data_IF_357756514541
#
_entry.id   IF_357756514541
#
_cell.length_a   1.000
_cell.length_b   1.000
_cell.length_c   1.000
_cell.angle_alpha   90.00
_cell.angle_beta   90.00
_cell.angle_gamma   90.00
#
_symmetry.space_group_name_H-M   'P 1'
#
loop_
_entity.id
_entity.type
_entity.pdbx_description
1 polymer ?
#
# COMPACT_ATOMS: atom_id res chain seq x y z
N UNK A 1 -48.94 4.04 15.95
CA UNK A 1 -48.25 2.69 16.34
C UNK A 1 -47.50 2.07 15.19
N UNK A 2 -46.68 1.71 15.48
CA UNK A 2 -45.49 0.96 14.33
C UNK A 2 -45.82 -0.30 14.43
N UNK A 3 -46.10 -0.91 13.18
CA UNK A 3 -46.22 -2.42 12.63
C UNK A 3 -44.93 -3.02 13.24
N UNK A 4 -44.73 -4.04 13.93
CA UNK A 4 -43.94 -4.80 14.62
C UNK A 4 -43.74 -6.39 13.69
N UNK A 5 -42.58 -6.38 12.63
CA UNK A 5 -42.38 -7.24 11.73
C UNK A 5 -43.26 -7.60 10.99
N UNK A 6 -43.08 -7.99 9.68
CA UNK A 6 -43.18 -8.47 8.71
C UNK A 6 -43.53 -10.01 8.83
N UNK A 7 -44.59 -11.52 8.19
CA UNK A 7 -44.09 -12.09 8.80
C UNK A 7 -43.31 -13.10 7.57
N UNK A 8 -42.81 -12.02 6.66
CA UNK A 8 -41.27 -12.31 5.41
C UNK A 8 -40.19 -11.76 5.55
N UNK A 9 -39.20 -11.68 6.66
CA UNK A 9 -38.35 -11.03 6.85
C UNK A 9 -37.40 -10.77 5.38
N UNK A 10 -37.52 -11.53 4.05
CA UNK A 10 -37.13 -11.59 3.35
C UNK A 10 -37.19 -11.04 2.03
N UNK A 11 -38.55 -10.61 1.73
CA UNK A 11 -39.35 -9.86 0.98
C UNK A 11 -39.24 -8.53 1.18
N UNK A 12 -38.76 -7.44 1.95
CA UNK A 12 -38.97 -5.95 2.20
C UNK A 12 -38.39 -5.45 1.86
N UNK A 13 -37.16 -5.64 1.56
CA UNK A 13 -35.66 -4.79 0.93
C UNK A 13 -36.01 -3.81 -0.38
N UNK A 14 -36.59 -5.13 -1.16
CA UNK A 14 -37.04 -4.15 -2.70
C UNK A 14 -35.30 -4.82 -4.04
N UNK A 15 -34.32 -5.13 -2.69
CA UNK A 15 -33.11 -5.54 -3.71
C UNK A 15 -32.92 -7.14 -4.04
N UNK A 16 -32.33 -7.04 -5.08
CA UNK A 16 -31.98 -8.66 -5.85
C UNK A 16 -31.17 -9.25 -4.54
N UNK A 17 -31.43 -10.49 -4.48
CA UNK A 17 -30.89 -11.23 -3.37
C UNK A 17 -29.45 -11.80 -3.99
N UNK A 18 -29.59 -11.89 -4.88
CA UNK A 18 -28.04 -12.80 -5.48
C UNK A 18 -26.97 -11.22 -5.65
N UNK A 19 -27.31 -10.41 -5.88
CA UNK A 19 -26.64 -8.95 -5.62
C UNK A 19 -26.12 -8.77 -4.20
N UNK A 20 -27.11 -8.81 -3.37
CA UNK A 20 -27.35 -8.39 -1.92
C UNK A 20 -25.59 -9.79 -1.56
N UNK A 21 -26.41 -10.73 -1.75
CA UNK A 21 -25.38 -11.98 -1.26
C UNK A 21 -24.08 -11.75 -2.17
N UNK A 22 -23.68 -11.47 -3.33
CA UNK A 22 -22.42 -11.56 -3.90
C UNK A 22 -21.49 -10.32 -3.30
N UNK A 23 -22.17 -8.85 -2.80
CA UNK A 23 -21.59 -7.87 -2.60
C UNK A 23 -21.18 -8.54 -1.20
N UNK A 24 -22.36 -8.97 0.08
CA UNK A 24 -21.85 -9.41 1.10
C UNK A 24 -20.36 -10.59 1.06
N UNK A 25 -20.47 -11.18 0.17
CA UNK A 25 -19.44 -12.45 -0.39
C UNK A 25 -18.05 -11.39 -0.25
N UNK A 26 -18.44 -10.35 -1.40
CA UNK A 26 -17.32 -9.40 -1.90
C UNK A 26 -16.71 -8.88 -0.42
N UNK A 27 -17.54 -8.01 0.34
CA UNK A 27 -17.17 -7.07 1.91
C UNK A 27 -16.32 -8.56 2.47
N UNK A 28 -17.11 -9.65 2.20
CA UNK A 28 -16.00 -10.79 3.78
C UNK A 28 -14.76 -11.05 2.72
N UNK A 29 -14.48 -11.06 1.89
CA UNK A 29 -13.30 -11.82 0.87
C UNK A 29 -12.58 -10.08 1.36
N UNK A 30 -13.15 -8.79 1.81
CA UNK A 30 -11.93 -7.74 1.97
C UNK A 30 -11.31 -7.64 3.25
N UNK A 31 -12.72 -8.07 4.12
CA UNK A 31 -12.75 -8.16 5.07
C UNK A 31 -10.99 -9.23 5.92
N UNK A 32 -11.28 -10.13 4.96
CA UNK A 32 -10.45 -11.50 5.19
C UNK A 32 -8.40 -10.78 4.60
N UNK A 33 -9.00 -10.63 3.50
CA UNK A 33 -7.58 -9.74 2.95
C UNK A 33 -7.21 -8.53 3.70
N UNK A 34 -8.03 -7.89 4.79
CA UNK A 34 -7.32 -6.78 5.37
C UNK A 34 -6.72 -7.64 6.56
N UNK A 35 -7.38 -8.52 7.10
CA UNK A 35 -6.93 -9.27 8.49
C UNK A 35 -5.73 -10.15 8.01
N UNK A 36 -5.62 -10.90 6.94
CA UNK A 36 -4.49 -11.53 5.83
C UNK A 36 -3.29 -10.08 6.06
N UNK A 37 -3.52 -9.12 5.57
CA UNK A 37 -2.55 -8.34 5.55
C UNK A 37 -1.95 -7.58 6.78
N UNK A 38 -3.30 -7.46 7.98
CA UNK A 38 -2.31 -7.10 9.39
C UNK A 38 -1.75 -8.09 9.82
N UNK A 39 -2.07 -9.44 9.84
CA UNK A 39 -1.06 -10.56 10.23
C UNK A 39 0.61 -10.35 9.79
N UNK A 40 0.36 -9.83 8.10
CA UNK A 40 2.02 -9.79 7.39
C UNK A 40 2.21 -8.48 8.02
N UNK A 41 1.70 -7.57 8.01
CA UNK A 41 2.50 -6.48 8.67
C UNK A 41 2.81 -6.22 10.37
N UNK A 42 2.61 -7.35 11.12
CA UNK A 42 2.53 -7.55 12.21
C UNK A 42 3.94 -8.56 12.74
N UNK A 43 4.13 -9.57 11.15
CA UNK A 43 5.55 -10.27 11.08
C UNK A 43 6.44 -9.85 11.35
N UNK A 44 7.19 -10.68 12.41
CA UNK A 44 8.71 -9.97 13.14
C UNK A 44 9.67 -10.61 11.82
N UNK A 45 9.24 -11.73 11.31
CA UNK A 45 10.33 -12.35 10.49
C UNK A 45 10.33 -11.39 8.87
N UNK A 46 8.93 -10.54 8.75
CA UNK A 46 9.07 -10.16 7.13
C UNK A 46 9.95 -9.08 7.02
N UNK A 47 10.07 -8.82 6.12
CA UNK A 47 11.64 -7.46 6.00
C UNK A 47 10.56 -5.85 6.04
N UNK A 48 11.07 -5.17 5.96
CA UNK A 48 10.89 -3.90 6.22
C UNK A 48 9.95 -3.39 5.11
N UNK A 49 10.38 -3.86 3.83
CA UNK A 49 9.86 -3.80 2.81
C UNK A 49 8.35 -4.43 2.85
N UNK A 50 8.58 -5.82 3.20
CA UNK A 50 6.98 -6.82 3.21
C UNK A 50 6.16 -6.00 3.99
N UNK A 51 6.48 -5.74 5.43
CA UNK A 51 5.63 -4.97 6.46
C UNK A 51 5.15 -3.51 5.16
N UNK A 52 5.33 -2.60 4.86
CA UNK A 52 5.42 -1.62 4.38
C UNK A 52 3.97 -1.80 3.28
N UNK A 53 4.59 -3.19 2.31
CA UNK A 53 3.65 -3.85 1.20
C UNK A 53 2.23 -3.93 2.26
N UNK A 54 2.54 -4.90 2.89
CA UNK A 54 1.48 -5.39 4.23
C UNK A 54 0.28 -3.87 4.45
N UNK A 55 1.51 -3.09 4.89
CA UNK A 55 0.05 -1.77 5.18
C UNK A 55 -0.21 -1.26 4.02
N UNK A 56 -0.21 -1.21 2.95
CA UNK A 56 -0.44 -0.38 1.93
C UNK A 56 -1.62 -1.00 1.01
N UNK A 57 -1.89 -2.42 1.40
CA UNK A 57 -3.09 -3.93 0.95
C UNK A 57 -3.98 -3.28 2.32
N UNK A 58 -3.87 -3.25 3.25
CA UNK A 58 -4.17 -3.03 4.57
C UNK A 58 -5.53 -1.45 4.06
N UNK A 59 -4.74 -0.37 3.79
CA UNK A 59 -5.10 1.03 3.14
C UNK A 59 -5.90 0.45 1.81
N UNK A 60 -5.84 -0.65 1.35
CA UNK A 60 -6.24 -0.28 -0.32
C UNK A 60 -7.23 -1.35 -0.19
N UNK A 61 -7.48 -1.83 1.10
CA UNK A 61 -8.57 -3.13 1.32
C UNK A 61 -9.82 -2.50 1.96
N UNK A 62 -9.58 -1.89 2.80
CA UNK A 62 -10.13 -0.28 3.98
C UNK A 62 -10.85 0.32 2.88
N UNK A 63 -10.25 1.23 1.42
CA UNK A 63 -10.75 2.26 0.71
C UNK A 63 -12.11 1.12 0.08
N UNK A 64 -11.52 0.06 -0.69
CA UNK A 64 -12.44 -0.81 -1.10
C UNK A 64 -13.73 -0.96 -0.27
N UNK A 65 -13.62 -1.49 1.11
CA UNK A 65 -14.47 -1.58 2.02
C UNK A 65 -15.41 -0.12 2.20
N UNK A 66 -14.92 0.47 2.01
CA UNK A 66 -15.74 1.99 2.35
C UNK A 66 -16.45 2.52 1.02
N UNK A 67 -15.86 2.21 -0.09
CA UNK A 67 -16.54 2.25 -1.63
C UNK A 67 -17.48 1.40 -1.63
N UNK A 68 -17.43 0.06 -1.34
CA UNK A 68 -18.52 -0.81 -1.48
C UNK A 68 -19.78 -0.48 -1.17
N UNK A 69 -19.50 0.14 0.59
CA UNK A 69 -20.90 0.59 1.37
C UNK A 69 -21.19 2.28 0.74
N UNK A 70 -20.75 2.60 -0.01
CA UNK A 70 -21.19 3.69 -0.26
C UNK A 70 -21.75 3.56 -1.69
N UNK A 71 -21.58 2.61 -2.33
CA UNK A 71 -22.31 2.31 -3.83
C UNK A 71 -23.59 1.76 -2.78
N UNK A 72 -23.36 0.74 -2.45
CA UNK A 72 -24.29 -0.32 -1.92
C UNK A 72 -24.90 -0.16 -0.82
N UNK A 73 -26.33 0.55 -0.27
CA UNK A 73 -26.60 0.54 0.46
C UNK A 73 -27.10 -0.45 1.43
N UNK A 74 -27.05 -1.78 1.22
CA UNK A 74 -27.29 -3.14 1.91
C UNK A 74 -26.30 -3.23 2.65
N UNK A 75 -25.23 -2.67 2.09
CA UNK A 75 -23.98 -3.58 2.56
C UNK A 75 -23.32 -2.06 4.19
N UNK A 76 -22.98 -2.74 4.96
CA UNK A 76 -22.56 -2.17 6.55
C UNK A 76 -21.41 -2.19 6.56
N UNK A 77 -20.37 -1.75 6.69
CA UNK A 77 -18.71 -1.54 7.31
C UNK A 77 -19.01 -2.15 8.93
N UNK A 78 -18.12 -3.09 9.60
CA UNK A 78 -18.16 -3.21 10.76
C UNK A 78 -16.89 -3.12 10.91
N UNK A 79 -16.11 -2.62 11.51
CA UNK A 79 -14.40 -2.19 11.88
C UNK A 79 -14.50 -3.22 12.79
N UNK A 80 -15.02 -3.58 13.59
CA UNK A 80 -14.44 -4.70 14.38
C UNK A 80 -14.06 -6.15 13.72
N UNK A 81 -15.11 -6.75 12.61
CA UNK A 81 -14.40 -7.51 11.47
C UNK A 81 -13.40 -7.75 10.42
N UNK A 82 -13.07 -6.16 10.77
CA UNK A 82 -11.47 -5.84 10.23
C UNK A 82 -10.30 -6.61 11.06
N UNK A 83 -10.50 -6.92 12.65
CA UNK A 83 -9.73 -6.92 13.60
C UNK A 83 -9.01 -8.43 13.82
N UNK A 84 -7.99 -8.27 14.10
CA UNK A 84 -7.16 -9.35 14.20
C UNK A 84 -7.28 -10.26 15.60
N UNK A 85 -8.11 -10.92 16.53
CA UNK A 85 -7.81 -11.06 17.98
C UNK A 85 -6.64 -11.33 18.71
N UNK A 86 -5.87 -12.34 17.21
CA UNK A 86 -4.49 -12.43 18.42
C UNK A 86 -3.49 -11.32 17.57
N UNK A 87 -3.55 -10.68 17.60
CA UNK A 87 -2.40 -9.48 17.77
C UNK A 87 -3.11 -8.38 18.76
N UNK A 88 -1.78 -7.91 19.91
CA UNK A 88 -2.04 -7.31 20.83
C UNK A 88 -2.06 -5.71 20.25
N UNK A 89 -1.53 -5.23 19.34
CA UNK A 89 -1.47 -3.58 18.04
C UNK A 89 -2.01 -4.37 16.85
N UNK A 90 -3.30 -3.37 16.52
CA UNK A 90 -3.68 -3.40 15.02
C UNK A 90 -2.77 -2.90 14.25
N UNK A 91 -2.39 -3.35 13.15
CA UNK A 91 -1.34 -2.82 12.43
C UNK A 91 -2.45 -1.63 12.22
N UNK A 92 -1.94 -0.46 11.68
CA UNK A 92 -2.77 0.80 10.31
C UNK A 92 -2.32 0.87 9.19
N UNK A 93 -3.25 0.94 8.10
CA UNK A 93 -3.05 1.12 6.47
C UNK A 93 -2.48 2.35 6.40
N UNK A 94 -1.30 2.24 5.64
CA UNK A 94 -0.38 3.61 5.08
C UNK A 94 -0.65 3.41 3.28
N UNK A 95 -1.07 4.61 2.75
CA UNK A 95 -1.05 4.77 1.26
C UNK A 95 -0.19 4.42 0.58
N UNK A 96 1.13 5.31 0.63
CA UNK A 96 1.56 5.41 -0.21
C UNK A 96 3.35 4.96 0.72
N UNK A 97 3.25 3.70 1.10
CA UNK A 97 4.04 2.68 1.83
C UNK A 97 4.58 2.28 0.74
N UNK A 98 6.14 2.38 0.27
CA UNK A 98 7.38 1.62 -0.33
C UNK A 98 6.97 0.11 -0.32
N UNK A 99 7.17 -0.48 -1.70
CA UNK A 99 6.81 -1.92 -1.70
C UNK A 99 8.15 -2.50 -2.76
N UNK A 100 8.55 -3.57 -2.76
CA UNK A 100 9.74 -3.95 -3.85
C UNK A 100 8.74 -4.76 -4.60
N UNK A 101 8.77 -4.71 -5.75
CA UNK A 101 8.27 -5.38 -7.20
C UNK A 101 9.12 -6.83 -7.13
N UNK A 102 8.70 -7.73 -7.60
CA UNK A 102 9.42 -8.90 -7.55
C UNK A 102 11.12 -8.74 -8.31
N UNK A 103 10.98 -7.88 -9.21
CA UNK A 103 12.48 -7.81 -10.44
C UNK A 103 13.43 -6.92 -8.84
N UNK A 104 12.42 -5.92 -8.79
CA UNK A 104 13.37 -4.81 -7.21
C UNK A 104 13.94 -5.81 -6.64
N UNK A 105 13.40 -7.03 -5.56
CA UNK A 105 13.85 -7.63 -4.70
C UNK A 105 15.05 -8.53 -5.21
N UNK A 106 14.93 -8.85 -6.06
CA UNK A 106 15.94 -9.92 -7.29
C UNK A 106 17.03 -9.38 -7.02
N UNK A 107 17.09 -7.53 -7.61
CA UNK A 107 18.12 -6.98 -7.97
C UNK A 107 18.50 -6.43 -6.56
N UNK A 108 17.79 -5.93 -5.90
CA UNK A 108 18.60 -5.78 -4.44
C UNK A 108 19.06 -6.88 -3.38
N UNK A 109 18.90 -8.12 -3.44
CA UNK A 109 19.30 -9.21 -2.76
C UNK A 109 20.79 -9.85 -3.52
N UNK A 110 20.66 -9.43 -5.05
CA UNK A 110 21.81 -10.02 -5.95
C UNK A 110 22.99 -8.92 -5.89
N UNK A 111 22.59 -7.46 -5.02
CA UNK A 111 23.47 -6.40 -5.03
C UNK A 111 23.23 -6.22 -3.73
N UNK A 112 23.25 -6.89 -2.57
CA UNK A 112 23.72 -6.89 -1.17
C UNK A 112 22.65 -5.48 -0.47
N UNK A 113 21.70 -4.89 -1.37
CA UNK A 113 20.72 -3.98 -0.97
C UNK A 113 19.70 -4.28 0.18
N UNK A 114 19.94 -3.46 1.22
CA UNK A 114 19.10 -3.44 2.18
C UNK A 114 17.93 -3.10 2.06
N UNK A 115 16.47 -3.30 2.85
CA UNK A 115 15.69 -2.90 2.89
C UNK A 115 15.78 -1.34 3.72
N UNK A 116 16.56 -1.12 4.65
CA UNK A 116 16.85 -0.23 5.36
C UNK A 116 17.27 0.85 4.54
N UNK A 117 18.83 0.50 3.66
CA UNK A 117 19.43 1.62 2.59
C UNK A 117 18.22 2.14 1.16
N UNK A 118 17.18 1.66 1.31
CA UNK A 118 15.94 1.60 0.01
C UNK A 118 15.20 3.03 1.06
N UNK A 119 15.11 2.57 2.28
CA UNK A 119 14.01 3.53 3.01
C UNK A 119 14.60 4.81 3.35
N UNK A 120 16.09 4.59 3.41
CA UNK A 120 16.47 6.06 3.72
C UNK A 120 16.81 6.98 1.98
N UNK A 121 17.49 5.93 1.42
CA UNK A 121 17.30 7.04 0.19
C UNK A 121 16.38 7.28 -0.25
N UNK A 122 14.51 6.76 0.08
CA UNK A 122 13.66 7.67 0.00
C UNK A 122 12.81 8.56 0.90
N UNK A 123 13.33 8.31 2.04
CA UNK A 123 13.13 9.37 2.77
C UNK A 123 14.07 10.88 3.01
N UNK A 124 15.46 10.64 2.89
CA UNK A 124 16.59 11.69 2.65
C UNK A 124 17.31 11.73 1.48
N UNK A 125 16.58 12.02 0.32
CA UNK A 125 16.97 11.59 -0.81
C UNK A 125 18.04 12.74 -1.32
N UNK A 126 19.55 12.65 -2.25
CA UNK A 126 20.63 13.51 -1.96
C UNK A 126 19.69 14.43 -3.55
N UNK A 127 19.05 13.59 -4.13
CA UNK A 127 18.76 14.33 -5.39
C UNK A 127 17.55 13.23 -5.75
N UNK A 128 16.25 14.17 -6.22
CA UNK A 128 15.18 13.36 -7.08
C UNK A 128 15.30 13.98 -8.02
N UNK A 129 14.72 13.09 -9.28
CA UNK A 129 14.81 13.70 -10.51
C UNK A 129 13.24 13.89 -10.99
N UNK A 130 13.03 14.30 -12.25
CA UNK A 130 11.31 14.81 -12.56
C UNK A 130 11.00 13.23 -12.49
N UNK A 131 9.78 13.10 -12.68
CA UNK A 131 9.14 12.24 -13.65
C UNK A 131 9.45 11.91 -14.83
N UNK A 132 9.47 10.28 -15.40
CA UNK A 132 9.59 10.03 -16.90
C UNK A 132 8.26 9.14 -16.60
N UNK A 133 7.79 9.34 -18.02
CA UNK A 133 6.29 8.31 -18.36
C UNK A 133 6.73 7.64 -19.54
N UNK A 134 6.65 6.58 -19.55
CA UNK A 134 6.81 5.47 -20.86
C UNK A 134 5.68 5.41 -21.98
N UNK A 135 5.68 4.85 -23.14
CA UNK A 135 4.95 4.88 -23.91
C UNK A 135 3.56 4.22 -23.67
N UNK A 136 3.61 3.24 -22.83
CA UNK A 136 2.30 2.89 -22.05
C UNK A 136 1.83 3.19 -21.05
N UNK A 137 2.59 4.68 -20.77
CA UNK A 137 1.58 5.57 -19.22
C UNK A 137 2.31 5.27 -17.98
N UNK A 138 3.67 4.23 -17.51
CA UNK A 138 3.72 3.68 -16.35
C UNK A 138 4.87 4.99 -16.25
N UNK A 139 4.95 5.21 -15.04
CA UNK A 139 5.36 6.22 -14.57
C UNK A 139 6.72 5.67 -13.32
N UNK A 140 7.49 6.50 -13.96
CA UNK A 140 8.92 6.18 -12.63
C UNK A 140 9.60 7.19 -12.75
N UNK A 141 9.85 7.49 -11.17
CA UNK A 141 10.85 8.32 -10.30
C UNK A 141 12.57 8.08 -10.31
N UNK A 142 13.45 8.48 -10.28
CA UNK A 142 14.46 7.81 -10.41
C UNK A 142 14.78 9.19 -8.26
N UNK A 143 15.78 8.44 -7.76
CA UNK A 143 15.60 8.88 -6.33
C UNK A 143 16.95 8.80 -6.14
N UNK A 144 18.12 9.82 -5.64
CA UNK A 144 19.34 8.91 -5.39
C UNK A 144 19.54 9.76 -3.93
N UNK A 145 19.69 8.39 -3.49
CA UNK A 145 20.43 8.63 -1.72
C UNK A 145 21.76 8.16 -1.94
N UNK A 146 22.50 8.49 -0.80
CA UNK A 146 23.79 8.30 -0.19
C UNK A 146 24.38 6.81 -0.88
N UNK A 147 24.01 5.89 -0.45
CA UNK A 147 24.20 4.74 -0.64
C UNK A 147 23.61 3.66 -1.60
N UNK A 148 22.49 3.97 -2.00
CA UNK A 148 21.57 3.34 -2.64
C UNK A 148 20.92 4.70 -3.66
N UNK A 149 20.47 4.18 -5.34
CA UNK A 149 19.92 4.84 -6.26
C UNK A 149 18.69 4.39 -6.25
N UNK A 150 17.12 4.66 -6.29
CA UNK A 150 16.19 4.04 -6.40
C UNK A 150 15.25 4.11 -7.37
N UNK A 151 14.67 3.27 -8.20
CA UNK A 151 13.71 3.95 -9.01
C UNK A 151 12.47 3.49 -8.62
N UNK A 152 11.44 4.49 -8.43
CA UNK A 152 9.99 3.99 -7.77
C UNK A 152 8.86 5.00 -8.85
N UNK A 153 7.98 3.88 -8.41
CA UNK A 153 6.64 4.78 -9.54
C UNK A 153 6.27 5.33 -8.16
N UNK A 154 5.83 6.62 -8.98
CA UNK A 154 5.63 7.87 -8.12
C UNK A 154 4.47 7.77 -7.24
N UNK A 155 3.28 7.50 -7.90
CA UNK A 155 2.30 7.19 -7.60
C UNK A 155 2.00 5.81 -7.14
N UNK A 156 2.19 4.78 -7.21
CA UNK A 156 2.12 3.74 -6.33
C UNK A 156 2.95 3.40 -5.37
N UNK A 157 4.21 4.13 -5.53
CA UNK A 157 5.07 3.62 -4.90
C UNK A 157 5.99 2.15 -5.12
N UNK A 158 5.55 2.06 -5.50
CA UNK A 158 6.34 0.56 -6.31
C UNK A 158 8.00 0.85 -6.77
N UNK A 159 9.08 0.50 -6.01
CA UNK A 159 10.36 0.38 -6.27
C UNK A 159 10.31 -1.13 -7.63
N UNK A 160 10.42 -0.16 -8.49
CA UNK A 160 11.01 -0.92 -9.76
C UNK A 160 12.33 -1.38 -9.97
N UNK A 161 13.53 -0.78 -9.04
CA UNK A 161 14.93 -1.35 -9.18
C UNK A 161 15.41 -0.70 -7.86
N UNK A 162 16.66 -0.94 -7.81
CA UNK A 162 17.33 0.06 -6.59
C UNK A 162 19.31 -0.81 -7.25
N UNK A 163 20.25 0.10 -7.52
CA UNK A 163 21.33 -0.02 -6.79
C UNK A 163 22.52 0.41 -6.24
N UNK A 164 23.49 0.54 -6.35
CA UNK A 164 24.58 1.55 -5.27
C UNK A 164 24.83 2.38 -6.50
N UNK A 165 24.59 3.66 -5.37
CA UNK A 165 24.98 5.17 -5.84
C UNK A 165 26.46 5.02 -6.14
N UNK A 166 26.79 5.82 -7.15
CA UNK A 166 27.95 5.48 -7.75
C UNK A 166 28.83 6.77 -6.71
N UNK A 167 30.34 6.55 -7.22
CA UNK A 167 31.03 7.97 -6.72
C UNK A 167 30.86 9.22 -7.60
N UNK A 168 30.32 9.23 -8.71
CA UNK A 168 30.37 10.43 -9.59
C UNK A 168 28.90 11.20 -8.92
N UNK A 169 28.05 9.79 -9.00
CA UNK A 169 26.29 10.62 -8.41
C UNK A 169 26.53 11.33 -7.17
N UNK A 170 27.19 10.07 -5.78
CA UNK A 170 27.57 11.06 -4.49
C UNK A 170 28.31 12.29 -4.65
N UNK A 171 29.49 12.59 -5.88
CA UNK A 171 30.02 13.65 -5.37
C UNK A 171 29.35 15.11 -6.28
N UNK A 172 28.25 15.07 -7.48
CA UNK A 172 27.73 15.92 -7.60
C UNK A 172 26.51 16.62 -6.73
N UNK A 173 26.13 14.83 -6.09
CA UNK A 173 24.32 15.80 -5.43
C UNK A 173 24.72 14.95 -3.86
N UNK A 174 25.55 15.12 -3.21
CA UNK A 174 25.86 14.55 -1.75
C UNK A 174 27.09 15.61 -1.20
N UNK A 175 27.09 16.76 -1.96
CA UNK A 175 28.02 17.90 -1.36
C UNK A 175 26.91 19.02 -1.16
N UNK A 176 26.52 19.33 0.27
CA UNK A 176 25.45 20.02 0.06
C UNK A 176 25.00 21.58 -0.45
N UNK A 177 24.11 21.50 -0.84
CA UNK A 177 23.20 23.02 -1.03
C UNK A 177 21.55 22.65 -1.30
N UNK A 178 20.99 23.57 -0.32
CA UNK A 178 19.76 24.05 -0.41
C UNK A 178 18.82 24.64 -1.32
N UNK A 179 19.38 23.72 -2.48
CA UNK A 179 18.69 24.35 -3.88
C UNK A 179 17.03 23.83 -4.20
N UNK A 180 16.52 24.41 -3.29
CA UNK A 180 15.03 23.96 -3.76
C UNK A 180 13.96 24.05 -2.95
N UNK A 181 13.79 25.05 -2.03
CA UNK A 181 12.80 25.70 -1.67
C UNK A 181 12.57 27.11 -2.14
N UNK A 182 12.15 27.13 -2.98
CA UNK A 182 11.47 28.16 -3.79
C UNK A 182 10.80 27.76 -5.18
N UNK A 183 9.40 27.84 -5.03
CA UNK A 183 8.80 27.92 -6.18
C UNK A 183 7.06 27.53 -5.74
#
# INVERSE_FOLDING_TARGET
MGHAFSEDPDGDAGWDRDEVYRDTQRQRALEADVRAAKRQAANEHASDLERAAAKARIWKGQQEIRKLTSERPWIRRDASRERVPELAVQPRGAKNAPRATRHAAERMAERGITDGQVKRAIASPMHTFPVTVDSQGRKAQKIVGSDVTVVINPTTRDIITAYPTNKKMRRRYGTDEEAGADS
#
